data_IF_166850414399
#
_entry.id   IF_166850414399
#
_cell.length_a   1.000
_cell.length_b   1.000
_cell.length_c   1.000
_cell.angle_alpha   90.00
_cell.angle_beta   90.00
_cell.angle_gamma   90.00
#
_symmetry.space_group_name_H-M   'P 1'
#
loop_
_entity.id
_entity.type
_entity.pdbx_description
1 polymer ?
#
# COMPACT_ATOMS: atom_id res chain seq x y z
N UNK A 1 -0.85 -34.28 8.34
CA UNK A 1 0.57 -35.04 7.85
C UNK A 1 0.06 -36.43 7.04
N UNK A 2 0.15 -36.69 6.27
CA UNK A 2 -0.15 -37.54 5.51
C UNK A 2 1.29 -38.84 4.82
N UNK A 3 1.41 -39.80 5.97
CA UNK A 3 2.60 -40.61 5.52
C UNK A 3 2.31 -42.01 4.55
N UNK A 4 2.91 -41.18 3.32
CA UNK A 4 2.61 -42.51 2.20
C UNK A 4 3.70 -43.26 2.42
N UNK A 5 3.18 -44.62 2.12
CA UNK A 5 3.88 -45.93 2.63
C UNK A 5 4.20 -46.85 0.94
N UNK A 6 5.25 -46.88 0.95
CA UNK A 6 5.43 -47.87 -0.49
C UNK A 6 5.56 -49.01 -0.58
N UNK A 7 4.57 -50.35 -1.28
CA UNK A 7 4.38 -51.71 -0.99
C UNK A 7 5.41 -52.26 -1.05
N UNK A 8 6.60 -51.74 -0.58
CA UNK A 8 7.59 -52.28 0.23
C UNK A 8 7.80 -51.94 1.79
N UNK A 9 7.63 -51.25 1.89
CA UNK A 9 6.81 -50.92 3.39
C UNK A 9 8.04 -49.43 4.23
N UNK A 10 8.73 -49.44 2.69
CA UNK A 10 9.20 -48.19 3.10
C UNK A 10 8.68 -46.35 3.45
N UNK A 11 9.09 -46.10 4.44
CA UNK A 11 7.74 -44.37 4.69
C UNK A 11 8.53 -43.32 3.21
N UNK A 12 7.76 -43.30 2.58
CA UNK A 12 7.51 -41.55 1.86
C UNK A 12 7.94 -40.74 2.41
N UNK A 13 9.25 -40.23 3.26
CA UNK A 13 8.86 -38.84 3.69
C UNK A 13 8.44 -37.34 2.32
N UNK A 14 6.95 -37.68 2.01
CA UNK A 14 6.78 -36.70 1.51
C UNK A 14 7.29 -35.30 2.15
N UNK A 15 8.03 -34.87 1.62
CA UNK A 15 8.61 -32.92 1.72
C UNK A 15 7.57 -32.25 1.36
N UNK A 16 6.67 -32.37 1.67
CA UNK A 16 5.38 -31.51 1.38
C UNK A 16 5.78 -30.22 2.91
N UNK A 17 6.58 -30.75 4.03
CA UNK A 17 6.66 -29.40 4.14
C UNK A 17 7.68 -28.38 3.98
N UNK A 18 7.83 -28.18 2.68
CA UNK A 18 8.48 -26.87 1.45
C UNK A 18 7.21 -26.28 1.40
N UNK A 19 5.94 -26.53 1.41
CA UNK A 19 5.00 -25.77 1.17
C UNK A 19 4.73 -25.15 1.95
N UNK A 20 4.61 -25.30 3.49
CA UNK A 20 3.69 -24.91 4.30
C UNK A 20 4.27 -23.33 5.00
N UNK A 21 4.60 -22.19 4.42
CA UNK A 21 5.07 -21.50 4.36
C UNK A 21 4.84 -20.10 3.98
N UNK A 22 3.58 -19.77 3.50
CA UNK A 22 3.33 -18.39 2.68
C UNK A 22 3.47 -17.72 3.26
N UNK A 23 2.88 -17.32 4.31
CA UNK A 23 3.30 -15.75 5.15
C UNK A 23 4.97 -15.55 5.30
N UNK A 24 5.42 -16.36 5.57
CA UNK A 24 7.19 -16.32 5.48
C UNK A 24 7.84 -15.96 3.61
N UNK A 25 7.07 -16.47 3.19
CA UNK A 25 7.18 -16.69 1.71
C UNK A 25 7.21 -15.47 1.24
N UNK A 26 6.14 -14.72 1.76
CA UNK A 26 5.54 -13.04 1.14
C UNK A 26 6.65 -11.78 1.77
N UNK A 27 7.22 -12.29 3.06
CA UNK A 27 8.38 -11.77 3.14
C UNK A 27 9.59 -11.81 2.55
N UNK A 28 9.98 -12.91 2.29
CA UNK A 28 11.31 -13.18 1.45
C UNK A 28 11.08 -13.27 0.14
N UNK A 29 9.73 -13.23 -0.35
CA UNK A 29 9.46 -13.09 -2.03
C UNK A 29 9.64 -11.42 -1.93
N UNK A 30 9.42 -10.67 -1.30
CA UNK A 30 10.01 -8.95 -1.75
C UNK A 30 11.48 -8.73 -1.49
N UNK A 31 12.00 -9.72 -0.88
CA UNK A 31 13.46 -9.78 -0.36
C UNK A 31 14.28 -10.66 -1.63
N UNK A 32 13.78 -11.64 -1.85
CA UNK A 32 14.31 -12.15 -3.33
C UNK A 32 13.88 -11.44 -4.48
N UNK A 33 12.80 -10.30 -4.62
CA UNK A 33 12.64 -9.98 -5.60
C UNK A 33 13.46 -8.45 -5.79
N UNK A 34 14.07 -8.10 -4.58
CA UNK A 34 14.55 -6.91 -4.45
C UNK A 34 16.41 -7.86 -5.29
N UNK A 35 16.65 -9.03 -4.55
CA UNK A 35 17.99 -9.83 -4.60
C UNK A 35 18.15 -9.92 -6.45
N UNK A 36 16.55 -10.35 -7.12
CA UNK A 36 16.75 -10.85 -8.31
C UNK A 36 16.70 -9.49 -9.64
N UNK A 37 16.77 -7.98 -8.96
CA UNK A 37 17.16 -7.42 -9.74
C UNK A 37 15.90 -6.68 -10.40
N UNK A 38 14.75 -6.96 -9.73
CA UNK A 38 13.17 -6.53 -9.42
C UNK A 38 13.01 -5.46 -8.88
N UNK A 39 13.21 -4.07 -9.06
CA UNK A 39 12.78 -3.50 -8.07
C UNK A 39 11.42 -3.16 -7.16
N UNK A 40 11.44 -3.58 -5.90
CA UNK A 40 10.20 -3.77 -5.34
C UNK A 40 9.83 -1.55 -5.79
N UNK A 41 8.69 -1.66 -6.41
CA UNK A 41 8.57 0.19 -5.91
C UNK A 41 8.42 0.66 -4.64
N UNK A 42 9.34 1.89 -4.71
CA UNK A 42 9.31 2.72 -3.53
C UNK A 42 8.14 3.24 -3.24
N UNK A 43 7.94 3.18 -1.62
CA UNK A 43 6.61 3.84 -0.93
C UNK A 43 6.37 5.32 -1.47
N UNK A 44 5.05 5.70 -1.74
CA UNK A 44 4.56 7.21 -2.46
C UNK A 44 5.19 8.10 -0.93
N UNK A 45 5.63 8.28 0.38
CA UNK A 45 6.39 8.84 0.94
C UNK A 45 7.66 8.78 1.11
N UNK A 46 8.37 8.15 0.26
CA UNK A 46 9.71 7.87 -0.11
C UNK A 46 9.95 8.68 -1.76
N UNK A 47 8.98 8.57 -2.61
CA UNK A 47 8.77 9.15 -3.47
C UNK A 47 8.87 11.28 -3.53
N UNK A 48 8.11 11.17 -2.36
CA UNK A 48 7.64 12.65 -2.11
C UNK A 48 9.17 12.98 -1.32
N UNK A 49 9.35 12.17 -0.39
CA UNK A 49 10.95 12.50 -0.02
C UNK A 49 11.83 12.82 -0.97
N UNK A 50 12.10 11.69 -1.83
CA UNK A 50 12.89 12.53 -3.14
C UNK A 50 12.49 13.50 -3.88
N UNK A 51 11.64 13.99 -4.22
CA UNK A 51 10.79 15.36 -4.92
C UNK A 51 11.59 16.39 -3.87
N UNK A 52 10.89 16.52 -2.46
CA UNK A 52 11.58 17.44 -2.02
C UNK A 52 12.62 17.88 -1.43
N UNK A 53 14.17 16.48 -1.83
CA UNK A 53 15.09 16.84 -1.39
C UNK A 53 16.20 17.00 -3.52
N UNK A 54 14.85 17.16 -4.60
CA UNK A 54 15.30 17.83 -5.48
C UNK A 54 15.35 19.13 -5.56
N UNK A 55 16.25 19.87 -5.85
CA UNK A 55 16.71 21.41 -5.87
C UNK A 55 15.75 21.93 -6.61
N UNK A 56 15.31 21.75 -7.91
CA UNK A 56 15.10 22.13 -9.11
C UNK A 56 13.92 21.55 -9.51
N UNK A 57 12.95 22.41 -10.27
CA UNK A 57 11.83 21.73 -10.68
C UNK A 57 11.89 21.01 -12.07
N UNK A 58 12.69 20.91 -12.50
CA UNK A 58 13.40 19.52 -13.80
C UNK A 58 13.52 18.52 -13.28
N UNK A 59 14.63 18.83 -11.57
CA UNK A 59 14.70 17.46 -11.36
C UNK A 59 13.50 16.74 -10.31
N UNK A 60 12.70 17.66 -9.64
CA UNK A 60 11.58 17.49 -9.56
C UNK A 60 10.41 16.31 -10.29
N UNK A 61 10.34 16.81 -11.56
CA UNK A 61 9.63 16.37 -12.69
C UNK A 61 10.21 15.39 -13.13
N UNK A 62 11.13 15.18 -13.19
CA UNK A 62 12.08 13.61 -13.03
C UNK A 62 11.72 12.85 -12.49
N UNK A 63 11.97 12.88 -10.88
CA UNK A 63 11.71 11.74 -10.13
C UNK A 63 10.04 11.42 -10.59
N UNK A 64 8.89 12.40 -10.68
CA UNK A 64 8.33 11.71 -11.03
C UNK A 64 7.64 11.28 -12.23
N UNK A 65 8.40 11.40 -13.55
CA UNK A 65 8.22 10.44 -14.52
C UNK A 65 8.94 9.07 -14.03
N UNK A 66 9.74 9.02 -13.53
CA UNK A 66 10.77 7.99 -13.23
C UNK A 66 9.76 7.01 -12.46
N UNK A 67 9.23 7.61 -11.25
CA UNK A 67 8.31 6.62 -10.48
C UNK A 67 6.66 6.48 -11.15
N UNK A 68 6.48 6.74 -12.31
CA UNK A 68 4.85 7.23 -12.67
C UNK A 68 3.96 6.27 -12.74
N UNK A 69 2.91 6.24 -12.22
CA UNK A 69 2.15 4.90 -12.05
C UNK A 69 0.86 5.53 -11.80
N UNK A 70 -0.11 4.42 -12.17
CA UNK A 70 -1.67 4.86 -12.29
C UNK A 70 -2.13 5.08 -10.82
N UNK A 71 -1.55 4.17 -9.62
CA UNK A 71 -1.68 4.60 -8.57
C UNK A 71 -1.66 5.98 -8.29
N UNK A 72 0.02 6.48 -8.63
CA UNK A 72 0.14 7.31 -8.12
C UNK A 72 -0.27 8.80 -8.37
N UNK A 73 -0.82 8.78 -9.83
CA UNK A 73 -1.17 9.68 -10.37
C UNK A 73 -2.92 10.25 -9.85
N UNK A 74 -3.53 8.86 -9.28
CA UNK A 74 -4.83 9.37 -8.88
C UNK A 74 -4.19 9.30 -7.41
N UNK A 75 -3.17 9.36 -6.54
CA UNK A 75 -3.33 10.38 -4.94
C UNK A 75 -3.12 11.42 -5.76
N UNK A 76 -2.13 11.93 -6.67
CA UNK A 76 -2.03 13.27 -6.86
C UNK A 76 -3.02 13.78 -7.64
N UNK A 77 -3.54 13.23 -8.04
CA UNK A 77 -4.97 14.26 -9.07
C UNK A 77 -5.73 14.42 -7.78
N UNK A 78 -6.05 13.65 -6.60
CA UNK A 78 -6.69 13.43 -5.82
C UNK A 78 -6.28 14.64 -4.53
N UNK A 79 -4.99 14.92 -4.66
CA UNK A 79 -4.06 15.98 -3.55
C UNK A 79 -4.71 17.44 -4.29
N UNK A 80 -4.61 17.81 -5.78
CA UNK A 80 -4.30 19.12 -6.29
C UNK A 80 -5.26 19.22 -7.53
N UNK A 81 -6.17 18.35 -7.68
CA UNK A 81 -7.60 18.25 -8.93
C UNK A 81 -8.65 19.30 -7.93
N UNK A 82 -8.78 20.66 -8.14
CA UNK A 82 -9.73 21.30 -7.83
C UNK A 82 -11.53 20.87 -7.64
N UNK A 83 -11.22 20.52 -9.23
CA UNK A 83 -12.43 19.37 -9.26
C UNK A 83 -13.01 18.16 -8.46
N UNK A 84 -12.18 17.57 -7.36
CA UNK A 84 -12.56 16.11 -6.72
C UNK A 84 -12.69 17.11 -5.18
N UNK A 85 -14.07 16.75 -4.96
CA UNK A 85 -14.64 17.10 -3.30
C UNK A 85 -14.40 15.56 -2.50
N UNK A 86 -13.89 16.28 -0.93
CA UNK A 86 -13.26 15.01 -0.15
C UNK A 86 -15.03 14.49 0.26
N UNK A 87 -15.46 13.50 0.50
CA UNK A 87 -16.20 13.06 1.66
C UNK A 87 -16.32 13.06 3.31
N UNK A 88 -14.94 13.56 3.45
CA UNK A 88 -14.18 12.79 4.69
C UNK A 88 -14.67 14.38 5.66
N UNK A 89 -14.90 14.00 6.90
CA UNK A 89 -14.83 14.94 7.98
C UNK A 89 -14.05 16.25 8.05
N UNK A 90 -14.29 17.19 8.24
CA UNK A 90 -13.04 17.79 8.62
C UNK A 90 -12.12 18.05 10.22
N UNK A 91 -10.90 18.40 9.98
CA UNK A 91 -10.12 17.52 11.48
C UNK A 91 -9.35 16.90 11.76
N UNK A 92 -9.03 16.57 12.63
CA UNK A 92 -7.89 15.44 12.75
C UNK A 92 -8.83 13.80 12.59
N UNK A 93 -8.29 12.93 12.05
CA UNK A 93 -8.57 11.82 11.43
C UNK A 93 -7.73 10.62 12.77
N UNK A 94 -9.27 10.27 13.29
CA UNK A 94 -9.04 9.31 14.77
C UNK A 94 -8.46 7.92 13.91
N UNK A 95 -7.70 7.44 14.17
CA UNK A 95 -6.87 6.49 13.15
C UNK A 95 -5.39 6.07 14.37
N UNK A 96 -5.29 4.86 14.60
CA UNK A 96 -4.02 4.35 14.95
C UNK A 96 -2.97 3.68 14.11
N UNK A 97 -1.72 4.73 14.07
CA UNK A 97 -1.10 4.29 13.43
C UNK A 97 -0.61 2.79 13.45
N UNK A 98 0.02 2.60 12.63
CA UNK A 98 0.74 1.17 12.34
C UNK A 98 1.65 0.94 12.77
N UNK A 99 2.37 0.35 13.86
CA UNK A 99 3.77 0.46 14.13
C UNK A 99 4.50 -1.44 14.05
N UNK A 100 4.22 -1.45 12.76
CA UNK A 100 4.56 -2.97 11.84
C UNK A 100 5.71 -2.32 11.26
N UNK A 101 7.02 -2.91 11.27
CA UNK A 101 7.71 -2.82 10.74
C UNK A 101 7.48 -2.55 9.01
N UNK A 102 8.07 -1.47 7.81
CA UNK A 102 8.07 -1.83 7.10
C UNK A 102 8.27 -2.75 5.76
N UNK A 103 7.31 -2.93 5.15
CA UNK A 103 7.08 -4.36 4.32
C UNK A 103 6.13 -5.65 5.17
N UNK A 104 5.68 -5.09 6.78
CA UNK A 104 4.97 -6.11 7.51
C UNK A 104 3.60 -5.36 7.04
N UNK A 105 3.16 -3.93 7.24
CA UNK A 105 1.77 -3.21 6.88
C UNK A 105 0.90 -4.48 6.47
N UNK A 106 -0.51 -4.68 6.47
CA UNK A 106 -1.30 -4.97 5.82
C UNK A 106 -1.86 -4.65 4.35
N UNK A 107 -1.49 -3.55 4.06
CA UNK A 107 -1.50 -3.12 2.94
C UNK A 107 -0.62 -1.93 2.49
N UNK A 108 -0.35 -1.43 1.03
CA UNK A 108 0.43 -0.65 0.51
C UNK A 108 -0.38 0.39 -0.60
N UNK A 109 -0.47 1.54 -0.37
CA UNK A 109 -1.35 2.81 -0.70
C UNK A 109 -1.25 2.61 -1.82
N UNK A 110 -0.19 1.90 -2.81
CA UNK A 110 0.17 2.03 -4.07
C UNK A 110 -1.11 0.89 -4.82
N UNK A 111 -1.49 0.37 -3.95
CA UNK A 111 -2.88 -0.97 -4.36
C UNK A 111 -4.14 -0.45 -3.72
N UNK A 112 -3.73 0.73 -2.74
CA UNK A 112 -5.51 1.10 -2.21
C UNK A 112 -5.32 2.21 -2.91
N UNK A 113 -4.69 2.84 -3.48
CA UNK A 113 -5.11 4.33 -4.63
C UNK A 113 -6.27 3.82 -4.96
N UNK A 114 -6.39 2.87 -5.49
CA UNK A 114 -7.60 2.26 -6.58
C UNK A 114 -9.30 2.07 -6.20
N UNK A 115 -8.79 2.81 -4.64
CA UNK A 115 -10.28 2.59 -3.69
C UNK A 115 -10.40 3.94 -3.22
N UNK A 116 -9.54 5.25 -3.51
CA UNK A 116 -9.98 6.55 -3.09
C UNK A 116 -11.08 7.12 -3.57
N UNK A 117 -10.98 6.78 -4.81
CA UNK A 117 -12.62 7.06 -5.37
C UNK A 117 -14.01 6.90 -4.13
N UNK A 118 -14.18 6.06 -3.32
CA UNK A 118 -15.29 5.42 -2.63
C UNK A 118 -15.06 6.73 -1.57
N UNK A 119 -14.31 7.67 -1.31
CA UNK A 119 -13.96 8.86 -0.33
C UNK A 119 -14.55 10.19 -1.03
N UNK A 120 -14.68 10.25 -2.31
CA UNK A 120 -15.17 11.40 -3.16
C UNK A 120 -16.36 11.84 -3.60
N UNK A 121 -16.44 12.60 -3.69
CA UNK A 121 -18.07 13.03 -4.44
C UNK A 121 -18.44 12.49 -5.62
N UNK A 122 -19.02 11.70 -5.74
CA UNK A 122 -19.66 11.14 -7.20
C UNK A 122 -18.92 9.97 -7.51
N UNK A 123 -18.43 9.17 -6.89
CA UNK A 123 -17.73 8.00 -6.19
C UNK A 123 -18.36 6.86 -6.07
N UNK A 124 -19.23 6.66 -5.22
CA UNK A 124 -19.86 5.67 -4.73
C UNK A 124 -21.12 6.15 -3.47
N UNK A 125 -21.95 6.81 -4.30
CA UNK A 125 -23.21 7.33 -3.36
C UNK A 125 -23.87 6.41 -2.46
N UNK A 126 -23.76 5.09 -2.37
CA UNK A 126 -24.35 4.03 -1.82
C UNK A 126 -23.83 3.97 -0.68
N UNK A 127 -22.49 4.85 -0.31
CA UNK A 127 -22.04 4.74 0.89
C UNK A 127 -22.47 5.78 2.09
N UNK A 128 -22.82 5.18 3.30
CA UNK A 128 -22.76 6.15 4.20
C UNK A 128 -21.73 7.01 4.56
N UNK A 129 -22.46 8.06 5.20
CA UNK A 129 -20.75 9.01 5.87
C UNK A 129 -20.14 8.26 6.54
N UNK A 130 -21.28 7.80 7.71
CA UNK A 130 -20.43 7.04 8.62
C UNK A 130 -19.39 5.56 8.50
N UNK A 131 -19.98 5.15 7.76
CA UNK A 131 -19.31 3.71 6.60
C UNK A 131 -18.03 4.36 5.60
N UNK A 132 -18.05 5.24 4.97
CA UNK A 132 -17.67 5.95 4.34
C UNK A 132 -15.79 6.46 5.54
N UNK A 133 -16.53 6.87 6.51
CA UNK A 133 -15.13 7.07 7.75
C UNK A 133 -14.86 5.83 8.46
N UNK A 134 -15.17 5.35 8.61
CA UNK A 134 -14.75 3.57 9.01
C UNK A 134 -13.97 3.33 7.81
N UNK A 135 -14.71 3.19 6.30
CA UNK A 135 -13.30 2.37 5.63
C UNK A 135 -11.78 3.08 5.33
N UNK A 136 -11.97 4.62 5.48
CA UNK A 136 -10.78 5.34 5.29
C UNK A 136 -9.76 5.23 6.58
N UNK A 137 -10.23 5.00 7.73
CA UNK A 137 -9.92 4.88 9.01
C UNK A 137 -9.04 3.30 8.88
N UNK A 138 -9.81 2.26 8.20
CA UNK A 138 -9.37 1.33 8.00
C UNK A 138 -8.11 1.18 7.12
N UNK A 139 -8.19 1.64 6.10
CA UNK A 139 -7.14 2.10 5.20
C UNK A 139 -6.01 2.85 5.62
N UNK A 140 -6.25 3.43 6.47
CA UNK A 140 -5.14 4.03 7.03
C UNK A 140 -4.17 3.42 8.05
N UNK A 141 -4.65 2.77 8.52
CA UNK A 141 -4.70 1.58 9.97
C UNK A 141 -3.91 0.30 8.98
N UNK A 142 -4.63 0.07 7.82
CA UNK A 142 -3.95 -0.99 6.99
C UNK A 142 -2.13 -0.85 6.31
N UNK A 143 -2.05 0.63 6.20
CA UNK A 143 -0.84 1.16 5.72
C UNK A 143 0.14 1.54 6.84
N UNK A 144 1.53 1.57 6.41
CA UNK A 144 2.41 1.33 7.42
C UNK A 144 1.97 3.06 7.66
N UNK A 145 3.11 3.69 8.74
CA UNK A 145 2.64 5.36 9.37
C UNK A 145 2.77 5.88 8.65
N UNK A 146 4.05 5.92 7.65
CA UNK A 146 4.33 6.90 6.63
C UNK A 146 3.46 6.94 5.41
N UNK A 147 3.04 5.78 5.10
CA UNK A 147 2.28 6.31 4.08
C UNK A 147 0.86 6.60 4.53
N UNK A 148 0.32 6.43 5.60
CA UNK A 148 -0.62 6.79 6.26
C UNK A 148 -0.45 8.26 6.45
N UNK A 149 0.36 9.11 6.82
CA UNK A 149 0.64 10.64 6.67
C UNK A 149 0.74 10.86 5.95
N UNK A 150 1.57 10.32 5.31
CA UNK A 150 0.98 11.32 3.57
C UNK A 150 -0.02 11.55 2.67
N UNK A 151 -0.92 10.38 3.22
CA UNK A 151 -2.51 10.54 2.70
C UNK A 151 -3.03 11.00 3.61
N UNK A 152 -2.67 11.51 4.86
CA UNK A 152 -4.07 12.58 5.61
C UNK A 152 -3.39 14.06 5.13
N UNK A 153 -1.97 13.99 5.07
CA UNK A 153 -1.65 15.27 4.87
C UNK A 153 -1.97 15.69 3.23
N UNK A 154 -2.12 15.15 2.25
CA UNK A 154 -2.51 15.29 0.88
C UNK A 154 -3.89 15.43 0.85
N UNK A 155 -4.32 14.66 1.54
CA UNK A 155 -6.54 15.18 1.22
C UNK A 155 -6.67 16.37 2.21
N UNK A 156 -5.90 16.82 3.30
CA UNK A 156 -6.08 17.73 4.33
C UNK A 156 -5.07 18.74 4.14
N UNK A 157 -4.10 18.96 3.52
CA UNK A 157 -3.39 20.04 3.24
C UNK A 157 -3.18 20.34 2.10
#
# INVERSE_FOLDING_TARGET
MIIRRNPDGSVIEEQATQQSHPALTTRRGMAAMAESGRAVPPLFSEIATKINNAKDKPKKLKVLKEHDSVPLRQVLKGAFDPNIEWLLPDGDVPYTANDAPVGTEHTLLQQEAKRLYLFTKGGDNSLSSTKRQTLFIQMLEGLCAEEAEFLVQRIYC
#
